data_IF_480741894948
#
_entry.id   IF_480741894948
#
_cell.length_a   1.000
_cell.length_b   1.000
_cell.length_c   1.000
_cell.angle_alpha   90.00
_cell.angle_beta   90.00
_cell.angle_gamma   90.00
#
_symmetry.space_group_name_H-M   'P 1'
#
loop_
_entity.id
_entity.type
_entity.pdbx_description
1 polymer ?
#
# COMPACT_ATOMS: atom_id res chain seq x y z
N UNK A 1 61.12 -2.90 -37.12
CA UNK A 1 60.45 -4.26 -37.66
C UNK A 1 59.72 -3.75 -35.99
N UNK A 2 58.55 -2.74 -36.19
CA UNK A 2 57.90 -2.64 -35.63
C UNK A 2 56.41 -4.28 -35.36
N UNK A 3 56.07 -4.54 -33.92
CA UNK A 3 54.90 -5.49 -34.02
C UNK A 3 53.81 -4.46 -34.07
N UNK A 4 52.28 -4.98 -34.99
CA UNK A 4 50.89 -4.36 -35.09
C UNK A 4 50.60 -4.16 -33.70
N UNK A 5 49.78 -3.27 -33.68
CA UNK A 5 48.79 -3.43 -32.66
C UNK A 5 47.26 -3.87 -33.24
N UNK A 6 46.89 -4.63 -31.96
CA UNK A 6 45.80 -5.46 -31.91
C UNK A 6 44.43 -4.26 -31.51
N UNK A 7 43.49 -4.19 -32.36
CA UNK A 7 42.26 -3.64 -31.85
C UNK A 7 41.31 -4.53 -31.36
N UNK A 8 41.00 -4.83 -30.10
CA UNK A 8 40.08 -4.97 -29.12
C UNK A 8 39.03 -4.46 -28.97
N UNK A 9 37.80 -5.03 -30.17
CA UNK A 9 36.49 -4.58 -30.10
C UNK A 9 36.14 -4.99 -29.16
N UNK A 10 35.81 -3.58 -27.91
CA UNK A 10 34.88 -3.69 -26.56
C UNK A 10 33.56 -3.87 -26.86
N UNK A 11 33.04 -5.17 -26.94
CA UNK A 11 31.57 -5.74 -27.07
C UNK A 11 31.18 -4.87 -25.75
N UNK A 12 29.89 -3.94 -25.82
CA UNK A 12 28.70 -3.71 -25.13
C UNK A 12 28.22 -4.73 -24.82
N UNK A 13 28.31 -5.38 -23.69
CA UNK A 13 27.07 -6.42 -23.48
C UNK A 13 25.84 -5.41 -22.89
N UNK A 14 24.95 -5.11 -23.34
CA UNK A 14 23.61 -4.48 -22.69
C UNK A 14 23.14 -5.81 -21.84
N UNK A 15 23.58 -5.30 -20.38
CA UNK A 15 22.88 -6.12 -19.44
C UNK A 15 21.42 -5.99 -19.21
N UNK A 16 20.42 -7.12 -20.00
CA UNK A 16 19.21 -6.92 -19.78
C UNK A 16 18.89 -6.79 -18.12
N UNK A 17 18.45 -5.96 -17.91
CA UNK A 17 17.51 -5.94 -16.56
C UNK A 17 17.02 -7.19 -16.51
N UNK A 18 16.84 -8.21 -15.71
CA UNK A 18 15.97 -9.53 -15.27
C UNK A 18 14.93 -9.09 -14.57
N UNK A 19 13.68 -9.60 -15.56
CA UNK A 19 12.29 -8.55 -15.28
C UNK A 19 12.20 -9.49 -13.44
N UNK A 20 11.51 -9.02 -12.78
CA UNK A 20 11.37 -9.01 -11.18
C UNK A 20 9.74 -9.81 -11.22
N UNK A 21 9.82 -10.98 -11.41
CA UNK A 21 8.60 -11.69 -11.06
C UNK A 21 7.83 -11.97 -9.58
N UNK A 22 6.50 -11.70 -9.45
CA UNK A 22 5.95 -12.09 -8.23
C UNK A 22 6.18 -14.03 -7.87
N UNK A 23 6.88 -13.97 -6.32
CA UNK A 23 7.14 -14.97 -5.98
C UNK A 23 5.92 -15.34 -4.93
N UNK A 24 5.84 -16.89 -5.44
CA UNK A 24 4.49 -17.18 -4.33
C UNK A 24 5.17 -18.26 -3.61
N UNK A 25 5.26 -17.93 -2.28
CA UNK A 25 5.84 -19.00 -1.39
C UNK A 25 4.48 -20.15 -0.62
N UNK A 26 4.06 -20.55 -2.19
CA UNK A 26 3.48 -21.74 -1.78
C UNK A 26 3.09 -22.75 -2.60
N UNK A 27 3.90 -24.10 -2.40
CA UNK A 27 4.03 -25.19 -3.68
C UNK A 27 3.10 -25.71 -4.02
N UNK A 28 1.59 -25.41 -3.44
CA UNK A 28 0.40 -26.23 -3.75
C UNK A 28 -0.34 -25.98 -4.64
N UNK A 29 -0.23 -24.46 -5.33
CA UNK A 29 -0.73 -23.65 -6.46
C UNK A 29 -0.14 -24.30 -7.59
N UNK A 30 0.60 -24.50 -8.22
CA UNK A 30 1.08 -25.05 -9.24
C UNK A 30 0.75 -26.81 -9.59
N UNK A 31 0.32 -27.14 -8.72
CA UNK A 31 -0.71 -28.49 -8.07
C UNK A 31 -2.58 -28.35 -8.64
N UNK A 32 -2.82 -27.04 -8.69
CA UNK A 32 -4.11 -26.79 -8.53
C UNK A 32 -4.71 -26.76 -10.53
N UNK A 33 -5.78 -27.37 -10.62
CA UNK A 33 -6.18 -27.40 -11.69
C UNK A 33 -7.13 -25.71 -12.19
N UNK A 34 -7.43 -25.34 -11.47
CA UNK A 34 -8.46 -23.91 -11.45
C UNK A 34 -7.99 -23.18 -9.73
N UNK A 35 -7.31 -22.02 -10.08
CA UNK A 35 -7.63 -21.72 -8.89
C UNK A 35 -8.66 -20.12 -9.02
N UNK A 36 -9.35 -20.02 -7.87
CA UNK A 36 -10.58 -19.78 -7.77
C UNK A 36 -10.31 -18.50 -6.59
N UNK A 37 -10.36 -17.26 -6.91
CA UNK A 37 -10.05 -16.16 -6.46
C UNK A 37 -11.45 -15.74 -5.98
N UNK A 38 -12.06 -16.28 -4.33
CA UNK A 38 -13.66 -16.43 -4.57
C UNK A 38 -14.07 -14.85 -4.09
N UNK A 39 -13.32 -14.01 -3.43
CA UNK A 39 -13.54 -12.73 -2.92
C UNK A 39 -13.46 -11.62 -3.91
N UNK A 40 -12.93 -11.81 -4.95
CA UNK A 40 -13.13 -10.99 -6.43
C UNK A 40 -13.99 -11.74 -7.53
N UNK A 41 -14.29 -13.01 -7.12
CA UNK A 41 -15.10 -13.61 -7.56
C UNK A 41 -14.58 -13.64 -9.62
N UNK A 42 -13.27 -14.27 -9.46
CA UNK A 42 -12.24 -14.26 -10.44
C UNK A 42 -11.84 -15.62 -10.06
N UNK A 43 -11.38 -16.39 -11.46
CA UNK A 43 -10.82 -17.37 -11.18
C UNK A 43 -10.07 -17.98 -12.64
N UNK A 44 -8.84 -18.33 -12.75
CA UNK A 44 -8.32 -19.35 -13.95
C UNK A 44 -8.54 -19.80 -14.79
N UNK A 45 -9.71 -20.47 -14.45
CA UNK A 45 -10.54 -21.36 -15.45
C UNK A 45 -12.07 -20.65 -16.23
N UNK A 46 -12.13 -19.07 -15.95
CA UNK A 46 -12.85 -18.37 -16.50
C UNK A 46 -12.71 -17.16 -16.95
N UNK A 47 -11.39 -16.51 -16.40
CA UNK A 47 -10.89 -15.44 -17.01
C UNK A 47 -9.42 -15.45 -17.39
N UNK A 48 -9.06 -15.12 -18.44
CA UNK A 48 -8.13 -14.81 -19.07
C UNK A 48 -7.01 -13.87 -18.23
N UNK A 49 -6.38 -13.99 -17.61
CA UNK A 49 -5.78 -13.16 -16.50
C UNK A 49 -4.53 -12.33 -17.37
N UNK A 50 -3.51 -12.99 -17.68
CA UNK A 50 -2.91 -12.12 -18.86
C UNK A 50 -2.79 -11.44 -19.98
N UNK A 51 -4.26 -11.75 -20.72
CA UNK A 51 -5.13 -10.68 -21.17
C UNK A 51 -5.08 -9.26 -20.12
N UNK A 52 -5.69 -9.50 -19.23
CA UNK A 52 -6.85 -8.64 -18.81
C UNK A 52 -5.63 -7.69 -17.64
N UNK A 53 -4.36 -8.48 -17.20
CA UNK A 53 -3.80 -7.64 -15.83
C UNK A 53 -2.37 -7.67 -16.30
N UNK A 54 -2.17 -8.63 -17.34
CA UNK A 54 -0.35 -8.74 -17.93
C UNK A 54 0.49 -7.70 -18.53
N UNK A 55 -0.50 -6.22 -18.12
CA UNK A 55 0.81 -4.45 -18.65
C UNK A 55 0.34 -4.46 -17.14
N UNK A 56 -0.10 -4.31 -15.71
CA UNK A 56 -0.13 -4.07 -14.83
C UNK A 56 0.99 -3.80 -14.15
N UNK A 57 1.43 -2.35 -13.81
CA UNK A 57 2.97 -2.26 -13.30
C UNK A 57 2.36 -1.72 -12.00
N UNK A 58 1.40 -1.33 -11.22
CA UNK A 58 1.45 0.19 -9.94
C UNK A 58 0.05 -0.92 -9.96
N UNK A 59 -0.46 -1.20 -8.45
CA UNK A 59 -1.31 -1.47 -7.65
C UNK A 59 -1.13 -0.30 -6.51
N UNK A 60 -2.84 0.31 -6.47
CA UNK A 60 -2.73 0.89 -5.36
C UNK A 60 -3.91 0.55 -4.77
N UNK A 61 -4.12 0.37 -3.38
CA UNK A 61 -5.13 -0.40 -2.25
C UNK A 61 -5.11 0.87 -1.67
N UNK A 62 -6.71 0.73 -1.26
CA UNK A 62 -7.08 1.63 -0.11
C UNK A 62 -8.22 0.42 0.84
N UNK A 63 -9.09 1.69 1.86
CA UNK A 63 -9.72 0.85 2.36
C UNK A 63 -11.05 1.21 2.15
N UNK A 64 -11.54 1.77 0.84
CA UNK A 64 -13.07 2.36 0.86
C UNK A 64 -12.91 2.38 -0.36
N UNK A 65 -14.17 1.58 -1.38
CA UNK A 65 -14.47 1.27 -2.76
C UNK A 65 -14.58 2.56 -3.35
N UNK A 66 -15.45 3.39 -2.68
CA UNK A 66 -15.40 5.01 -3.65
C UNK A 66 -14.29 5.83 -3.38
N UNK A 67 -13.44 5.92 -2.32
CA UNK A 67 -11.97 6.25 -2.87
C UNK A 67 -11.27 5.88 -4.01
N UNK A 68 -11.04 4.34 -3.96
CA UNK A 68 -10.81 4.01 -4.91
C UNK A 68 -11.12 3.60 -6.34
N UNK A 69 -12.30 3.75 -6.34
CA UNK A 69 -12.96 4.38 -7.96
C UNK A 69 -12.80 5.88 -7.96
N UNK A 70 -12.66 6.73 -7.50
CA UNK A 70 -12.16 8.27 -7.44
C UNK A 70 -11.08 8.34 -7.57
N UNK A 71 -10.20 7.56 -7.12
CA UNK A 71 -8.85 7.38 -7.36
C UNK A 71 -8.56 6.87 -8.67
N UNK A 72 -9.06 5.59 -9.15
CA UNK A 72 -8.49 5.37 -10.81
C UNK A 72 -8.88 6.51 -11.53
N UNK A 73 -10.30 7.55 -11.26
CA UNK A 73 -10.45 8.02 -11.93
C UNK A 73 -9.46 9.62 -12.23
N UNK A 74 -9.14 9.50 -11.09
CA UNK A 74 -7.62 10.99 -10.96
C UNK A 74 -6.71 10.25 -11.68
N UNK A 75 -6.24 8.87 -11.28
CA UNK A 75 -5.22 8.72 -12.59
C UNK A 75 -5.13 8.50 -14.01
N UNK A 76 -6.59 8.05 -14.70
CA UNK A 76 -7.03 8.17 -15.75
C UNK A 76 -6.99 9.38 -16.42
N UNK A 77 -7.31 10.67 -15.76
CA UNK A 77 -7.32 11.89 -15.99
C UNK A 77 -5.45 12.29 -16.39
N UNK A 78 -4.55 12.05 -14.86
CA UNK A 78 -3.43 12.13 -14.88
C UNK A 78 -2.46 11.39 -15.81
N UNK A 79 -3.12 10.46 -16.22
CA UNK A 79 -1.72 9.62 -17.38
C UNK A 79 -2.58 10.10 -18.79
N UNK A 80 -3.59 10.91 -19.20
CA UNK A 80 -4.52 11.08 -20.45
C UNK A 80 -4.54 9.77 -20.90
N UNK A 81 -5.62 8.71 -19.80
CA UNK A 81 -6.23 7.44 -20.62
C UNK A 81 -7.48 7.63 -20.45
N UNK A 82 -7.61 8.22 -20.14
CA UNK A 82 -9.77 8.58 -19.79
C UNK A 82 -10.25 9.88 -20.35
N UNK A 83 -11.26 10.20 -21.22
CA UNK A 83 -12.11 11.22 -20.86
C UNK A 83 -12.93 11.31 -19.59
N UNK A 84 -12.96 13.51 -19.53
CA UNK A 84 -13.84 13.60 -17.94
C UNK A 84 -15.13 12.87 -18.17
N UNK A 85 -15.69 12.34 -17.04
CA UNK A 85 -17.18 11.68 -16.74
C UNK A 85 -16.98 10.28 -16.93
N UNK A 86 -15.91 9.84 -17.53
CA UNK A 86 -15.94 8.14 -18.19
C UNK A 86 -16.46 7.24 -17.02
N UNK A 87 -17.19 6.11 -17.02
CA UNK A 87 -16.88 5.24 -15.39
C UNK A 87 -16.16 4.25 -16.07
N UNK A 88 -15.85 3.81 -15.12
CA UNK A 88 -14.64 2.82 -14.62
C UNK A 88 -15.70 1.27 -13.69
N UNK A 89 -15.98 0.67 -14.54
CA UNK A 89 -16.64 -0.34 -14.37
C UNK A 89 -15.87 -1.27 -12.92
N UNK A 90 -16.31 -1.59 -12.45
CA UNK A 90 -15.93 -2.70 -11.01
C UNK A 90 -15.53 -3.65 -11.49
N UNK A 91 -14.30 -4.65 -11.69
CA UNK A 91 -13.91 -5.61 -12.12
C UNK A 91 -14.58 -6.85 -11.22
N UNK A 92 -14.52 -6.57 -9.73
CA UNK A 92 -15.28 -7.53 -9.13
C UNK A 92 -16.80 -7.55 -8.50
N UNK A 93 -17.58 -7.08 -9.61
CA UNK A 93 -19.05 -6.75 -9.33
C UNK A 93 -19.66 -7.99 -9.11
N UNK A 94 -19.55 -9.72 -9.29
CA UNK A 94 -19.70 -10.50 -9.20
C UNK A 94 -19.70 -10.97 -7.39
N UNK A 95 -18.82 -9.62 -6.65
CA UNK A 95 -19.24 -9.46 -5.40
C UNK A 95 -19.42 -8.30 -4.53
N UNK A 96 -19.75 -8.06 -3.37
CA UNK A 96 -19.59 -6.90 -2.21
C UNK A 96 -18.46 -6.63 -1.26
N UNK A 97 -17.90 -7.70 -1.77
CA UNK A 97 -16.38 -7.79 -0.52
C UNK A 97 -15.68 -6.92 -0.81
N UNK A 98 -15.18 -6.71 -2.43
CA UNK A 98 -14.13 -5.82 -2.69
C UNK A 98 -14.44 -4.89 -4.17
N UNK A 99 -14.14 -3.91 -4.14
CA UNK A 99 -13.72 -3.53 -5.52
C UNK A 99 -12.60 -3.56 -6.15
N UNK A 100 -12.65 -3.47 -7.69
CA UNK A 100 -11.25 -3.27 -8.39
C UNK A 100 -11.37 -2.69 -9.61
N UNK A 101 -10.60 -1.99 -9.88
CA UNK A 101 -10.79 -0.56 -11.25
C UNK A 101 -9.49 -0.70 -11.99
N UNK A 102 -9.58 -0.48 -12.96
CA UNK A 102 -8.26 -0.31 -14.01
C UNK A 102 -8.28 0.12 -14.67
N UNK A 103 -7.01 1.03 -15.01
CA UNK A 103 -6.54 2.29 -16.24
C UNK A 103 -5.09 1.72 -16.55
N UNK A 104 -5.32 1.13 -17.62
CA UNK A 104 -3.64 1.20 -18.43
C UNK A 104 -2.90 0.51 -17.58
N UNK A 105 -1.38 0.71 -17.12
CA UNK A 105 -0.78 0.07 -16.17
C UNK A 105 -0.87 0.04 -14.55
N UNK A 106 -1.87 0.81 -14.11
CA UNK A 106 -2.67 0.54 -12.89
C UNK A 106 -3.85 0.11 -12.67
N UNK A 107 -3.66 -0.58 -11.33
CA UNK A 107 -4.91 -1.65 -10.81
C UNK A 107 -5.26 -0.45 -9.66
N UNK A 108 -6.55 -0.19 -9.37
CA UNK A 108 -7.17 0.16 -7.97
C UNK A 108 -7.72 -0.28 -7.43
N UNK A 109 -7.57 -1.18 -5.91
CA UNK A 109 -8.18 -1.98 -5.36
C UNK A 109 -8.85 -1.87 -3.88
N UNK A 110 -9.80 -1.87 -3.13
CA UNK A 110 -10.07 -1.82 -1.89
C UNK A 110 -10.39 -2.85 -1.58
N UNK A 111 -9.83 -2.71 -0.09
CA UNK A 111 -9.53 -4.27 0.98
C UNK A 111 -10.03 -3.71 2.21
N UNK A 112 -11.42 -2.81 2.40
CA UNK A 112 -12.05 -2.91 3.59
C UNK A 112 -11.07 -2.29 5.09
N UNK A 113 -11.39 -2.96 5.94
CA UNK A 113 -10.10 -2.39 7.42
C UNK A 113 -9.70 -3.57 8.09
N UNK A 114 -8.67 -3.37 8.82
CA UNK A 114 -8.23 -4.24 9.71
C UNK A 114 -7.18 -5.47 8.75
N UNK A 115 -6.53 -6.38 9.48
CA UNK A 115 -5.41 -7.52 9.29
C UNK A 115 -6.20 -8.44 8.10
N UNK A 116 -7.38 -8.76 9.30
CA UNK A 116 -8.30 -9.87 8.67
C UNK A 116 -8.71 -9.46 7.48
N UNK A 117 -9.24 -8.42 6.56
CA UNK A 117 -9.62 -7.89 5.17
C UNK A 117 -8.25 -7.61 4.80
N UNK A 118 -7.75 -6.92 4.63
CA UNK A 118 -6.80 -6.65 3.94
C UNK A 118 -5.91 -8.05 3.26
N UNK A 119 -5.82 -9.18 4.87
CA UNK A 119 -4.81 -10.46 4.35
C UNK A 119 -5.38 -11.06 3.27
N UNK A 120 -7.10 -11.10 3.17
CA UNK A 120 -7.98 -12.11 1.94
C UNK A 120 -7.50 -11.13 0.79
N UNK A 121 -7.67 -10.12 0.72
CA UNK A 121 -7.69 -9.15 -0.41
C UNK A 121 -5.75 -9.43 -0.85
N UNK A 122 -5.05 -9.38 0.09
CA UNK A 122 -3.78 -9.39 -0.82
C UNK A 122 -3.31 -10.78 -1.46
N UNK A 123 -3.92 -11.92 -0.45
CA UNK A 123 -3.88 -13.50 -1.07
C UNK A 123 -4.25 -13.52 -2.64
N UNK A 124 -5.54 -13.02 -2.46
CA UNK A 124 -5.88 -13.14 -3.99
C UNK A 124 -5.29 -12.32 -4.77
N UNK A 125 -5.07 -11.02 -4.23
CA UNK A 125 -4.62 -9.77 -5.61
C UNK A 125 -2.87 -10.66 -5.97
N UNK A 126 -2.02 -10.99 -4.93
CA UNK A 126 -0.85 -11.26 -4.96
C UNK A 126 -0.84 -12.64 -6.03
N UNK A 127 -1.95 -13.62 -6.06
CA UNK A 127 -2.30 -15.07 -7.08
C UNK A 127 -2.80 -14.13 -8.24
N UNK A 128 -3.55 -13.35 -8.59
CA UNK A 128 -4.00 -12.83 -9.57
C UNK A 128 -2.62 -12.36 -10.46
N UNK A 129 -2.00 -11.21 -9.80
CA UNK A 129 -0.71 -10.63 -10.51
C UNK A 129 0.36 -12.16 -10.76
N UNK A 130 0.10 -13.07 -10.24
CA UNK A 130 1.13 -13.71 -10.63
C UNK A 130 0.33 -14.58 -11.51
N UNK A 131 -0.73 -15.36 -11.55
CA UNK A 131 -1.32 -16.05 -12.83
C UNK A 131 -1.03 -14.82 -14.01
N UNK A 132 -1.24 -13.45 -14.08
CA UNK A 132 -1.23 -12.73 -15.43
C UNK A 132 -0.38 -12.17 -15.26
N UNK A 133 0.97 -13.04 -14.95
CA UNK A 133 2.75 -13.02 -15.04
C UNK A 133 3.32 -11.52 -15.26
N UNK A 134 2.91 -10.23 -14.31
CA UNK A 134 2.94 -9.28 -14.42
C UNK A 134 4.28 -9.51 -13.59
N UNK A 135 5.65 -8.31 -13.54
CA UNK A 135 6.71 -8.19 -13.45
C UNK A 135 7.04 -6.54 -13.14
N UNK A 136 7.92 -6.60 -12.02
CA UNK A 136 8.60 -5.14 -12.07
C UNK A 136 7.18 -4.26 -11.20
N UNK A 137 6.30 -5.17 -10.37
CA UNK A 137 5.22 -4.79 -9.70
C UNK A 137 5.64 -3.30 -8.25
N UNK A 138 5.03 -2.47 -8.23
CA UNK A 138 4.81 -1.60 -7.17
C UNK A 138 3.57 -1.91 -6.96
N UNK A 139 3.50 -2.07 -5.36
CA UNK A 139 1.77 -2.28 -4.59
C UNK A 139 1.71 -1.09 -3.76
N UNK A 140 1.40 0.08 -3.63
CA UNK A 140 1.20 1.59 -3.11
C UNK A 140 -0.26 1.29 -2.06
N UNK A 141 0.10 1.12 -1.01
CA UNK A 141 -1.34 1.26 0.11
C UNK A 141 -1.68 3.07 0.35
N UNK A 142 -2.35 3.09 0.19
CA UNK A 142 -3.34 4.90 0.36
C UNK A 142 -4.16 4.49 1.21
N UNK A 143 -4.01 5.37 1.93
CA UNK A 143 -5.22 5.30 3.60
C UNK A 143 -4.88 6.66 4.36
N UNK A 144 -6.06 6.37 5.48
CA UNK A 144 -6.11 7.88 6.24
C UNK A 144 -5.48 7.10 7.38
N UNK A 145 -5.00 7.69 9.11
CA UNK A 145 -4.60 7.51 10.04
C UNK A 145 -4.91 8.44 11.02
N UNK A 146 -4.77 8.10 12.34
CA UNK A 146 -4.26 9.34 13.58
C UNK A 146 -2.86 9.31 13.26
N UNK A 147 -2.44 10.90 13.80
CA UNK A 147 -1.28 11.45 13.84
C UNK A 147 -0.83 11.24 15.41
N UNK A 148 0.37 10.88 15.27
CA UNK A 148 1.26 11.40 16.59
C UNK A 148 2.53 12.47 15.94
N UNK A 149 2.13 13.66 17.09
CA UNK A 149 2.73 14.58 17.21
C UNK A 149 3.03 15.52 15.33
N UNK A 150 1.52 15.59 14.71
CA UNK A 150 1.44 16.12 13.65
C UNK A 150 0.09 16.09 13.19
N UNK A 151 0.04 17.72 12.59
CA UNK A 151 -1.18 18.29 11.88
C UNK A 151 -1.93 17.72 11.91
N UNK A 152 -3.36 17.44 12.03
CA UNK A 152 -4.02 16.99 10.44
C UNK A 152 -3.99 17.60 9.07
N UNK A 153 -3.68 16.37 8.27
CA UNK A 153 -3.61 16.60 7.07
C UNK A 153 -2.11 16.46 6.58
N UNK A 154 -1.16 16.20 7.41
CA UNK A 154 -0.23 15.72 7.08
C UNK A 154 0.30 14.50 6.85
N UNK A 155 0.74 14.27 5.79
CA UNK A 155 1.20 13.19 5.08
C UNK A 155 2.11 11.83 5.42
N UNK A 156 1.93 10.98 5.62
CA UNK A 156 3.06 9.71 6.37
C UNK A 156 3.81 9.14 5.34
N UNK A 157 4.46 9.05 5.13
CA UNK A 157 5.34 7.75 3.62
C UNK A 157 5.91 6.92 5.27
N UNK A 158 5.41 5.84 5.16
CA UNK A 158 5.68 4.68 5.90
C UNK A 158 7.08 4.41 5.97
N UNK A 159 8.34 4.42 6.85
CA UNK A 159 9.72 3.77 6.79
C UNK A 159 9.31 2.39 7.03
N UNK A 160 8.73 2.15 8.19
CA UNK A 160 8.54 0.84 8.72
C UNK A 160 7.20 0.96 9.32
N UNK A 161 6.64 -0.17 9.82
CA UNK A 161 5.14 -0.76 9.99
C UNK A 161 5.51 -1.75 11.33
N UNK A 162 5.60 -1.01 12.51
CA UNK A 162 5.44 -1.66 13.84
C UNK A 162 3.81 -1.80 14.18
N UNK A 163 4.45 -3.02 15.35
CA UNK A 163 3.10 -2.95 16.09
C UNK A 163 2.86 -2.51 17.38
N UNK A 164 1.96 -2.75 17.91
CA UNK A 164 1.61 -2.07 19.49
C UNK A 164 2.45 -2.34 20.59
N UNK A 165 3.18 -3.10 20.36
CA UNK A 165 4.64 -2.98 20.72
C UNK A 165 6.02 -2.28 20.53
N UNK A 166 5.64 -1.88 19.72
CA UNK A 166 6.72 -0.91 18.78
C UNK A 166 7.86 -1.72 17.66
N UNK A 167 7.58 -3.09 17.94
CA UNK A 167 8.47 -4.02 17.27
C UNK A 167 8.00 -4.08 15.60
N UNK A 168 9.36 -4.52 14.90
CA UNK A 168 8.47 -4.14 13.26
C UNK A 168 8.60 -5.36 12.41
N UNK A 169 7.49 -6.24 13.41
CA UNK A 169 6.67 -7.28 13.05
C UNK A 169 5.34 -7.66 12.75
N UNK A 170 4.98 -8.50 11.91
CA UNK A 170 3.73 -9.33 12.72
C UNK A 170 3.83 -10.56 13.01
N UNK A 171 3.17 -10.46 14.12
CA UNK A 171 2.48 -12.05 14.68
C UNK A 171 1.26 -12.41 14.14
N UNK A 172 1.85 -13.60 13.53
CA UNK A 172 0.12 -14.69 13.20
C UNK A 172 0.11 -15.90 14.04
N UNK A 173 -0.46 -16.30 14.57
CA UNK A 173 -0.91 -18.46 14.77
C UNK A 173 -1.56 -18.92 13.77
N UNK A 174 -0.45 -19.71 13.41
CA UNK A 174 -0.46 -20.48 11.97
C UNK A 174 -0.36 -22.21 12.49
N UNK A 175 -1.61 -22.57 12.50
CA UNK A 175 -1.44 -24.40 13.18
C UNK A 175 -1.27 -24.18 14.57
N UNK A 176 -1.81 -23.24 15.43
CA UNK A 176 -1.28 -23.47 16.54
C UNK A 176 0.11 -22.98 17.19
N UNK A 177 0.84 -22.13 16.08
CA UNK A 177 2.14 -21.79 16.08
C UNK A 177 2.02 -20.27 16.45
N UNK A 178 2.92 -19.20 17.27
CA UNK A 178 2.68 -18.00 16.63
C UNK A 178 4.50 -18.08 15.38
N UNK A 179 4.02 -17.34 14.26
CA UNK A 179 4.55 -17.13 13.52
C UNK A 179 5.05 -15.65 13.38
N UNK A 180 6.36 -15.35 13.35
CA UNK A 180 6.96 -13.61 13.46
C UNK A 180 7.08 -13.53 11.81
N UNK A 181 6.67 -12.20 11.45
CA UNK A 181 6.85 -11.89 9.64
C UNK A 181 7.76 -10.55 10.29
N UNK A 182 8.92 -10.52 9.47
CA UNK A 182 9.30 -8.97 9.13
C UNK A 182 8.51 -7.98 8.54
N UNK A 183 8.23 -6.89 8.72
CA UNK A 183 7.42 -5.45 8.16
C UNK A 183 7.68 -4.54 7.83
N UNK A 184 9.11 -5.23 6.90
CA UNK A 184 10.22 -3.89 6.41
C UNK A 184 9.47 -3.64 4.48
N UNK A 185 9.67 -2.27 4.62
CA UNK A 185 8.99 -1.65 3.32
C UNK A 185 10.30 -1.27 2.53
N UNK A 186 10.16 -0.56 1.24
CA UNK A 186 10.99 -0.41 -0.02
C UNK A 186 11.29 0.78 0.82
N UNK A 187 12.65 1.38 1.15
CA UNK A 187 13.45 2.40 1.82
C UNK A 187 13.67 3.28 0.71
N UNK A 188 14.16 2.90 -0.74
CA UNK A 188 14.12 3.49 -1.76
C UNK A 188 13.00 4.42 -2.40
N UNK A 189 12.32 3.67 -2.65
CA UNK A 189 10.93 3.71 -2.99
C UNK A 189 9.84 4.91 -1.74
N UNK A 190 10.66 4.50 -0.64
CA UNK A 190 9.73 5.47 0.09
C UNK A 190 11.08 7.08 -0.03
N UNK A 191 11.93 7.17 -0.65
CA UNK A 191 12.99 8.13 -0.66
C UNK A 191 12.48 8.34 -2.06
N UNK A 192 11.55 8.46 -2.94
CA UNK A 192 11.49 8.64 -3.96
C UNK A 192 10.09 9.20 -4.29
N UNK A 193 8.87 8.71 -2.82
CA UNK A 193 7.92 9.18 -2.98
C UNK A 193 7.70 10.66 -2.47
N UNK A 194 8.97 10.87 -1.15
CA UNK A 194 9.25 12.13 -0.37
C UNK A 194 9.83 12.67 -1.32
N UNK A 195 10.87 12.70 -2.79
CA UNK A 195 11.20 13.46 -3.59
C UNK A 195 9.91 14.20 -4.46
N UNK A 196 8.75 13.37 -4.36
CA UNK A 196 7.72 13.46 -5.61
C UNK A 196 7.24 14.59 -4.58
N UNK A 197 6.90 14.19 -3.51
CA UNK A 197 6.07 15.34 -2.31
C UNK A 197 6.89 16.79 -2.43
N UNK A 198 7.93 16.49 -2.28
CA UNK A 198 9.02 18.05 -2.61
C UNK A 198 8.68 18.59 -3.85
N UNK A 199 8.63 17.95 -4.72
CA UNK A 199 8.06 18.46 -6.05
C UNK A 199 6.74 19.40 -5.89
N UNK A 200 6.02 18.53 -5.76
CA UNK A 200 4.26 18.78 -5.16
C UNK A 200 3.83 19.91 -4.58
N UNK A 201 5.05 20.26 -3.17
CA UNK A 201 5.29 21.32 -2.66
C UNK A 201 3.87 21.67 -2.06
N UNK A 202 2.67 20.72 -1.99
CA UNK A 202 1.62 21.61 -1.00
C UNK A 202 0.50 21.21 0.01
N UNK A 203 1.42 20.07 0.69
CA UNK A 203 1.12 19.51 1.95
C UNK A 203 2.37 19.21 2.77
N UNK A 204 2.40 19.11 4.07
CA UNK A 204 3.46 18.46 4.71
C UNK A 204 3.35 17.34 4.45
N UNK A 205 4.94 17.10 4.48
CA UNK A 205 4.91 15.35 4.52
C UNK A 205 5.93 14.96 4.74
N UNK A 206 6.08 13.60 5.86
CA UNK A 206 7.31 13.28 7.03
C UNK A 206 7.34 11.24 6.54
N UNK A 207 8.56 11.39 6.49
CA UNK A 207 9.15 9.59 6.93
C UNK A 207 9.03 9.47 8.23
N UNK A 208 8.21 8.35 8.51
CA UNK A 208 8.11 7.86 9.86
C UNK A 208 7.76 6.82 9.87
N UNK A 209 7.36 5.98 10.97
CA UNK A 209 7.18 4.70 11.79
C UNK A 209 5.65 4.68 11.32
N UNK A 210 4.85 3.43 11.23
CA UNK A 210 3.60 3.61 11.37
C UNK A 210 3.11 2.37 12.31
N UNK A 211 2.54 2.71 13.10
CA UNK A 211 1.94 1.68 14.45
C UNK A 211 0.97 0.72 13.67
N UNK A 212 0.45 0.02 13.32
CA UNK A 212 0.09 -1.46 13.07
C UNK A 212 -1.20 -1.89 13.93
N UNK A 213 -2.02 -1.85 14.50
CA UNK A 213 -2.95 -2.31 15.75
C UNK A 213 -3.94 -3.41 15.19
N UNK A 214 -4.57 -3.95 16.03
CA UNK A 214 -5.63 -5.17 15.79
C UNK A 214 -6.97 -4.47 15.96
N UNK A 215 -6.77 -3.59 16.82
CA UNK A 215 -8.39 -3.19 17.52
C UNK A 215 -8.06 -1.13 16.88
N UNK A 216 -9.23 -0.74 16.80
CA UNK A 216 -9.12 0.82 17.09
C UNK A 216 -9.49 1.64 17.92
N UNK A 217 -9.77 1.01 18.84
CA UNK A 217 -10.20 1.69 20.01
C UNK A 217 -8.62 1.67 21.38
N UNK A 218 -9.19 0.11 22.21
CA UNK A 218 -7.75 -0.03 23.03
C UNK A 218 -6.48 -0.60 22.58
N UNK A 219 -6.77 -1.10 21.33
CA UNK A 219 -5.30 -1.43 20.73
C UNK A 219 -4.21 0.27 20.37
N UNK A 220 -5.23 1.13 20.25
CA UNK A 220 -4.26 2.09 19.89
C UNK A 220 -4.65 3.40 20.92
N UNK A 221 -4.81 2.84 22.32
CA UNK A 221 -4.81 4.06 23.89
C UNK A 221 -6.19 5.13 23.23
N UNK A 222 -7.26 4.63 23.10
CA UNK A 222 -8.33 5.72 22.76
C UNK A 222 -9.17 5.66 23.61
N UNK A 223 -9.73 7.14 24.76
CA UNK A 223 -10.69 7.08 25.20
C UNK A 223 -12.24 6.64 25.67
N UNK A 224 -12.12 6.87 23.55
CA UNK A 224 -13.74 6.99 23.54
C UNK A 224 -14.86 5.93 23.21
N UNK A 225 -13.97 4.82 23.34
CA UNK A 225 -14.05 2.99 23.06
C UNK A 225 -15.18 3.09 24.41
N UNK A 226 -15.73 1.98 23.70
CA UNK A 226 -17.17 1.28 24.57
C UNK A 226 -16.49 0.47 25.87
N UNK A 227 -15.11 0.41 25.78
CA UNK A 227 -14.91 -0.43 27.05
C UNK A 227 -13.41 0.34 26.97
N UNK A 228 -12.62 0.70 27.95
CA UNK A 228 -11.29 1.25 28.22
C UNK A 228 -11.58 1.01 29.90
N UNK A 229 -10.00 0.49 30.22
CA UNK A 229 -9.67 0.55 31.30
C UNK A 229 -8.17 0.84 31.67
N UNK A 230 -7.99 2.28 30.49
CA UNK A 230 -6.48 2.89 31.35
C UNK A 230 -6.94 4.28 31.75
N UNK A 231 -6.55 5.19 32.08
CA UNK A 231 -6.79 6.39 32.22
C UNK A 231 -5.66 7.72 30.90
N UNK A 232 -6.19 8.65 31.19
CA UNK A 232 -5.69 9.48 30.13
C UNK A 232 -4.31 9.74 30.13
N UNK A 233 -3.60 9.55 31.00
CA UNK A 233 -1.98 9.47 31.92
C UNK A 233 -1.59 8.22 31.05
N UNK A 234 -2.43 7.37 31.49
CA UNK A 234 -1.52 5.65 30.78
C UNK A 234 -1.64 6.05 29.21
N UNK A 235 -2.81 6.64 28.80
CA UNK A 235 -2.64 7.13 26.89
C UNK A 235 -1.70 7.98 26.36
N UNK A 236 -1.57 8.79 27.53
CA UNK A 236 -0.39 9.95 27.09
C UNK A 236 1.00 9.23 27.17
N UNK A 237 1.13 8.73 27.68
CA UNK A 237 2.62 8.13 28.60
C UNK A 237 2.79 6.97 27.04
N UNK A 238 1.49 6.20 27.06
CA UNK A 238 1.99 5.12 26.19
C UNK A 238 2.07 5.84 24.34
N UNK A 239 1.06 7.15 23.64
CA UNK A 239 1.46 7.46 22.72
C UNK A 239 2.74 8.37 23.04
N UNK A 240 3.18 9.21 23.74
CA UNK A 240 4.85 9.58 23.96
C UNK A 240 5.98 8.74 23.28
N UNK A 241 5.73 7.44 24.12
CA UNK A 241 6.61 6.38 23.84
C UNK A 241 6.69 5.88 22.61
N UNK A 242 5.39 6.09 21.92
CA UNK A 242 5.38 5.76 20.56
C UNK A 242 6.11 6.38 19.46
N UNK A 243 5.99 7.93 19.53
CA UNK A 243 6.47 9.15 18.87
C UNK A 243 8.24 9.01 19.47
N UNK A 244 8.28 8.69 20.27
CA UNK A 244 9.86 8.54 20.83
C UNK A 244 10.75 7.53 20.15
N UNK A 245 9.98 6.34 19.66
CA UNK A 245 10.11 5.49 19.11
C UNK A 245 9.89 5.08 17.90
N UNK A 246 9.55 6.85 17.14
CA UNK A 246 9.85 7.11 15.39
C UNK A 246 8.82 7.19 15.13
N UNK A 247 7.13 6.65 16.01
CA UNK A 247 5.96 6.61 15.34
C UNK A 247 5.46 8.19 14.78
N UNK A 248 4.80 7.63 13.52
CA UNK A 248 4.13 9.53 13.35
C UNK A 248 2.43 9.22 13.16
N UNK A 249 2.03 7.75 13.04
CA UNK A 249 0.83 7.54 12.57
C UNK A 249 0.50 6.64 12.78
N UNK A 250 -0.89 6.16 13.78
CA UNK A 250 -1.79 4.78 13.37
C UNK A 250 -2.31 4.42 12.60
N UNK A 251 -2.60 2.93 12.20
CA UNK A 251 -3.56 2.86 11.36
C UNK A 251 -3.60 1.24 11.48
N UNK A 252 -4.89 -0.04 11.05
CA UNK A 252 -4.74 -1.20 10.49
C UNK A 252 -4.34 -2.36 9.84
N UNK A 253 -3.88 -1.71 8.86
CA UNK A 253 -2.77 -2.65 7.68
C UNK A 253 -2.08 -2.81 7.50
N UNK A 254 -0.99 -1.76 7.83
CA UNK A 254 0.28 -1.41 7.38
C UNK A 254 1.19 -2.54 7.50
N UNK A 255 1.00 -3.83 8.75
CA UNK A 255 2.26 -5.37 9.47
C UNK A 255 1.86 -5.97 8.20
N UNK A 256 0.70 -6.27 7.94
CA UNK A 256 -0.01 -7.25 7.39
C UNK A 256 0.46 -7.58 5.66
N UNK A 257 0.13 -5.75 5.14
CA UNK A 257 0.73 -5.16 3.81
C UNK A 257 1.85 -5.62 3.65
N UNK A 258 2.78 -4.98 4.56
CA UNK A 258 4.09 -5.05 4.50
C UNK A 258 4.73 -6.35 4.64
N UNK A 259 4.60 -7.30 5.28
CA UNK A 259 5.23 -8.56 5.63
C UNK A 259 4.57 -9.47 4.16
N UNK A 260 3.74 -9.21 3.85
CA UNK A 260 2.99 -10.17 2.64
C UNK A 260 3.44 -9.98 1.21
N UNK A 261 3.86 -8.57 0.82
CA UNK A 261 4.30 -7.70 -0.09
C UNK A 261 6.12 -8.05 0.01
N UNK A 262 6.85 -8.06 1.05
CA UNK A 262 7.99 -8.57 1.45
C UNK A 262 8.14 -10.66 1.06
N UNK A 263 7.11 -11.01 1.76
CA UNK A 263 7.35 -12.20 1.12
C UNK A 263 7.07 -13.02 -0.19
N UNK A 264 6.00 -11.83 -0.56
CA UNK A 264 6.50 -12.25 -2.44
C UNK A 264 7.56 -11.47 -3.25
N UNK A 265 8.65 -10.40 -2.66
CA UNK A 265 9.57 -9.97 -3.77
C UNK A 265 8.89 -8.70 -3.93
N UNK A 266 7.66 -7.94 -3.85
CA UNK A 266 6.93 -6.63 -4.55
C UNK A 266 7.52 -5.64 -3.47
N UNK A 267 7.75 -4.71 -4.67
CA UNK A 267 7.86 -3.45 -4.04
C UNK A 267 6.87 -2.96 -3.47
N UNK A 268 6.76 -2.35 -2.36
CA UNK A 268 5.68 -1.78 -1.11
C UNK A 268 6.07 -0.59 -0.96
N UNK A 269 4.59 0.77 -0.96
CA UNK A 269 5.00 1.41 0.30
C UNK A 269 3.60 1.62 0.57
N UNK A 270 3.41 2.65 2.22
CA UNK A 270 2.39 2.80 2.50
C UNK A 270 2.26 4.00 2.96
N UNK A 271 1.44 5.02 2.60
CA UNK A 271 1.55 6.75 2.31
C UNK A 271 -0.11 6.86 2.76
N UNK A 272 -0.39 7.41 4.05
CA UNK A 272 -1.17 7.79 4.49
C UNK A 272 -1.39 9.24 5.46
N UNK A 273 -2.18 10.37 4.83
CA UNK A 273 -3.12 11.14 5.33
C UNK A 273 -3.40 11.26 6.93
N UNK A 274 -3.01 12.02 8.14
CA UNK A 274 -3.25 11.90 9.46
C UNK A 274 -4.67 12.54 9.29
N UNK A 275 -5.31 12.34 9.86
CA UNK A 275 -6.96 12.99 10.42
C UNK A 275 -7.03 13.68 11.82
N UNK A 276 -6.26 13.54 12.24
CA UNK A 276 -5.95 13.95 14.08
C UNK A 276 -4.65 13.75 14.57
N UNK A 277 -4.25 14.75 15.38
CA UNK A 277 -3.06 14.01 16.36
C UNK A 277 -3.67 13.53 17.68
N UNK A 278 -3.55 12.69 17.65
CA UNK A 278 -3.85 11.54 19.21
C UNK A 278 -3.14 11.98 19.57
N UNK A 279 -2.29 13.09 20.36
CA UNK A 279 -1.75 13.70 21.43
C UNK A 279 -2.51 14.68 21.65
N UNK A 280 -3.31 15.40 21.16
CA UNK A 280 -4.33 16.30 21.14
C UNK A 280 -5.84 15.75 21.70
N UNK A 281 -5.87 14.29 20.92
CA UNK A 281 -7.46 14.08 21.23
C UNK A 281 -7.53 12.89 20.50
N UNK A 282 -9.08 12.08 20.62
CA UNK A 282 -9.46 11.00 19.93
C UNK A 282 -10.54 11.18 19.29
N UNK A 283 -10.86 12.26 18.53
CA UNK A 283 -12.12 12.70 17.56
C UNK A 283 -11.87 13.32 16.72
N UNK A 284 -12.37 12.93 15.53
CA UNK A 284 -12.16 13.88 14.65
C UNK A 284 -13.02 15.30 14.28
N UNK A 285 -12.11 16.47 14.37
CA UNK A 285 -12.82 17.79 14.60
C UNK A 285 -13.21 18.47 12.84
N UNK A 286 -12.12 17.84 12.53
CA UNK A 286 -11.98 18.80 10.88
C UNK A 286 -13.62 18.87 10.33
N UNK A 287 -13.63 19.72 9.81
CA UNK A 287 -15.05 19.79 8.56
C UNK A 287 -14.75 18.71 7.68
N UNK A 288 -16.18 18.19 7.19
CA UNK A 288 -16.46 17.15 6.31
C UNK A 288 -15.17 17.77 4.58
N UNK A 289 -15.69 18.73 4.12
CA UNK A 289 -15.17 19.47 3.24
C UNK A 289 -13.33 19.20 3.28
N UNK A 290 -13.30 19.57 4.11
CA UNK A 290 -11.21 19.74 4.81
C UNK A 290 -11.21 18.05 4.62
N UNK A 291 -11.91 17.17 5.46
CA UNK A 291 -11.32 15.71 5.52
C UNK A 291 -11.47 14.92 3.90
N UNK A 292 -12.52 15.79 3.01
CA UNK A 292 -12.30 15.46 1.69
C UNK A 292 -11.15 15.50 1.09
N UNK A 293 -10.38 16.81 1.32
CA UNK A 293 -9.19 17.29 0.54
C UNK A 293 -8.01 16.97 1.36
N UNK A 294 -7.99 16.26 3.00
CA UNK A 294 -6.72 15.67 3.24
C UNK A 294 -6.75 14.23 2.71
N UNK A 295 -7.99 13.46 2.54
CA UNK A 295 -7.85 12.27 1.71
C UNK A 295 -7.31 12.24 0.29
N UNK A 296 -6.86 13.55 -0.40
CA UNK A 296 -6.93 13.52 -1.12
C UNK A 296 -5.45 13.61 -1.42
N UNK A 297 -4.54 13.76 -0.82
CA UNK A 297 -3.43 14.37 -0.33
C UNK A 297 -2.55 13.42 -0.97
N UNK A 298 -2.67 11.90 -0.35
CA UNK A 298 -1.42 10.74 -1.03
C UNK A 298 -2.13 10.20 -1.81
N UNK A 299 -3.36 10.47 -1.99
CA UNK A 299 -3.54 10.46 -3.77
C UNK A 299 -3.02 10.93 -4.80
N UNK A 300 -2.82 12.51 -4.70
CA UNK A 300 -1.88 13.15 -5.60
C UNK A 300 -0.75 13.07 -5.23
N UNK A 301 0.22 12.38 -4.34
CA UNK A 301 1.12 11.89 -3.91
C UNK A 301 1.50 11.13 -4.84
N UNK A 302 0.96 10.00 -4.42
CA UNK A 302 1.03 8.75 -5.44
C UNK A 302 0.59 8.67 -6.92
N UNK A 303 -0.59 9.29 -7.31
CA UNK A 303 -0.62 10.10 -8.99
C UNK A 303 0.59 10.18 -9.53
N UNK A 304 1.70 11.48 -9.11
CA UNK A 304 2.16 12.08 -9.13
C UNK A 304 3.48 11.21 -9.91
N UNK A 305 3.83 10.60 -8.31
CA UNK A 305 5.26 9.84 -8.66
C UNK A 305 4.59 8.42 -9.83
N UNK A 306 3.27 8.03 -10.11
CA UNK A 306 3.30 6.94 -11.07
C UNK A 306 3.01 7.64 -12.56
N UNK A 307 2.67 8.56 -12.67
CA UNK A 307 3.21 9.51 -14.10
C UNK A 307 4.84 10.07 -14.32
N UNK A 308 5.53 10.41 -13.15
CA UNK A 308 6.48 10.24 -13.17
C UNK A 308 7.66 8.94 -13.69
N UNK A 309 7.12 7.91 -12.68
CA UNK A 309 7.68 7.00 -12.69
C UNK A 309 7.31 6.24 -14.27
N UNK A 310 6.06 6.69 -15.21
CA UNK A 310 5.76 6.75 -16.51
C UNK A 310 6.38 7.61 -17.51
N UNK A 311 7.47 8.23 -17.12
CA UNK A 311 7.57 9.50 -18.19
C UNK A 311 7.07 10.28 -18.55
N UNK A 312 5.75 10.48 -18.12
CA UNK A 312 4.77 11.47 -18.08
C UNK A 312 4.77 12.80 -17.81
N UNK A 313 5.55 13.21 -16.75
CA UNK A 313 6.24 14.50 -16.05
C UNK A 313 7.14 15.52 -17.08
#
# INVERSE_FOLDING_TARGET
>A
MAPGSSNEKKTNDGQASKENFIHLCNPHLEKMKEDILYHFALGTGTHDFPTLFGDVKFVCVGGSPSRMKAFIAYIAEELGLGSPGCDYPNICAGTDRYAMYKVGPVLSVSHGMGIPSISIMLHELIKLLYHAKCSDITIIRIGTSGGIGLEPGSVVITRQSVDATFKPQLEQVVLGKTVIRSTSLDEQLAKELMQCSKEIGQFHTVIGNTMCTLDFYEGQGRLDGAICLYDEEEKLQYLKNAYESGVRNIEMESSVFAAMCNLSGVKAAVVCVTLLNRLEGDQINSPHEVLVEYQQRPQKLVGYFIKKSLGKV
#
